data_IF_952874223428
#
_entry.id   IF_952874223428
#
_cell.length_a   1.000
_cell.length_b   1.000
_cell.length_c   1.000
_cell.angle_alpha   90.00
_cell.angle_beta   90.00
_cell.angle_gamma   90.00
#
_symmetry.space_group_name_H-M   'P 1'
#
loop_
_entity.id
_entity.type
_entity.pdbx_description
1 polymer ?
#
# COMPACT_ATOMS: atom_id res chain seq x y z
N UNK A 1 10.45 -15.59 -14.58
CA UNK A 1 11.06 -15.68 -13.03
C UNK A 1 10.60 -16.72 -11.93
N UNK A 2 12.05 -17.59 -11.56
CA UNK A 2 12.18 -18.64 -11.43
C UNK A 2 10.72 -19.05 -9.99
N UNK A 3 10.28 -20.70 -10.15
CA UNK A 3 9.64 -20.75 -8.90
C UNK A 3 10.42 -21.25 -7.52
N UNK A 4 9.73 -20.85 -6.63
CA UNK A 4 10.80 -21.15 -5.07
C UNK A 4 11.84 -22.70 -5.43
N UNK A 5 10.97 -23.78 -6.41
CA UNK A 5 11.78 -24.86 -6.24
C UNK A 5 12.52 -25.23 -7.02
N UNK A 6 12.45 -24.12 -7.94
CA UNK A 6 13.26 -24.03 -8.94
C UNK A 6 14.65 -23.48 -8.80
N UNK A 7 15.15 -22.91 -7.52
CA UNK A 7 16.05 -22.01 -7.09
C UNK A 7 17.16 -22.98 -6.57
N UNK A 8 18.41 -23.22 -7.20
CA UNK A 8 19.47 -24.24 -6.03
C UNK A 8 20.86 -23.85 -5.39
N UNK A 9 20.70 -22.52 -4.84
CA UNK A 9 21.21 -21.42 -3.93
C UNK A 9 20.78 -20.72 -3.59
N UNK A 10 20.93 -20.36 -2.15
CA UNK A 10 20.72 -19.13 -1.48
C UNK A 10 20.35 -17.57 -2.54
N UNK A 11 21.75 -17.70 -3.18
CA UNK A 11 21.84 -16.12 -3.85
C UNK A 11 20.90 -16.36 -4.92
N UNK A 12 20.51 -17.66 -5.50
CA UNK A 12 19.24 -17.47 -6.82
C UNK A 12 18.04 -16.92 -5.95
N UNK A 13 17.75 -17.81 -4.59
CA UNK A 13 16.80 -17.40 -3.95
C UNK A 13 16.47 -15.49 -3.66
N UNK A 14 17.44 -15.38 -3.14
CA UNK A 14 17.83 -13.97 -2.61
C UNK A 14 17.57 -12.83 -4.26
N UNK A 15 18.32 -13.34 -5.37
CA UNK A 15 17.88 -12.77 -6.45
C UNK A 15 16.15 -12.37 -6.90
N UNK A 16 15.58 -13.39 -6.92
CA UNK A 16 14.14 -13.83 -7.28
C UNK A 16 13.35 -12.86 -5.48
N UNK A 17 14.13 -12.71 -4.97
CA UNK A 17 13.38 -11.67 -3.81
C UNK A 17 13.76 -10.19 -4.19
N UNK A 18 14.81 -10.15 -4.27
CA UNK A 18 15.00 -8.94 -5.10
C UNK A 18 13.89 -8.17 -6.09
N UNK A 19 13.76 -9.27 -6.75
CA UNK A 19 13.54 -8.80 -8.25
C UNK A 19 11.94 -8.63 -7.74
N UNK A 20 11.33 -9.19 -7.06
CA UNK A 20 9.96 -8.93 -6.44
C UNK A 20 9.55 -8.31 -5.45
N UNK A 21 10.80 -7.54 -4.60
CA UNK A 21 10.80 -6.09 -4.06
C UNK A 21 10.94 -5.13 -4.87
N UNK A 22 11.39 -4.92 -5.95
CA UNK A 22 11.73 -4.19 -6.67
C UNK A 22 10.30 -3.96 -7.19
N UNK A 23 9.57 -4.73 -7.92
CA UNK A 23 7.88 -4.83 -8.41
C UNK A 23 7.34 -4.00 -7.27
N UNK A 24 7.29 -4.90 -5.89
CA UNK A 24 6.80 -3.81 -4.68
C UNK A 24 6.67 -2.62 -4.89
N UNK A 25 8.11 -2.08 -4.43
CA UNK A 25 7.98 -0.62 -4.29
C UNK A 25 7.78 0.10 -5.41
N UNK A 26 8.06 -0.73 -6.71
CA UNK A 26 7.13 0.15 -8.29
C UNK A 26 5.60 0.00 -7.83
N UNK A 27 4.99 -0.55 -7.55
CA UNK A 27 3.81 -0.95 -7.56
C UNK A 27 2.96 0.21 -5.84
N UNK A 28 4.16 -0.14 -5.16
CA UNK A 28 3.25 1.17 -3.90
C UNK A 28 3.03 2.53 -4.45
N UNK A 29 5.09 3.19 -5.30
CA UNK A 29 5.10 4.57 -5.74
C UNK A 29 3.40 4.08 -6.98
N UNK A 30 3.40 3.94 -7.67
CA UNK A 30 1.73 4.03 -8.28
C UNK A 30 0.54 4.17 -7.69
N UNK A 31 0.61 3.25 -6.46
CA UNK A 31 -0.35 3.79 -5.50
C UNK A 31 -0.31 4.68 -4.88
N UNK A 32 0.62 5.16 -4.69
CA UNK A 32 0.97 6.41 -4.05
C UNK A 32 0.43 7.65 -4.48
N UNK A 33 0.86 7.72 -6.06
CA UNK A 33 0.27 8.78 -7.39
C UNK A 33 -1.31 8.78 -7.40
N UNK A 34 -1.58 7.55 -7.34
CA UNK A 34 -2.74 7.54 -7.49
C UNK A 34 -3.74 8.34 -6.20
N UNK A 35 -3.33 8.11 -5.14
CA UNK A 35 -3.95 8.23 -3.50
C UNK A 35 -3.37 10.11 -3.82
N UNK A 36 -2.51 10.39 -4.21
CA UNK A 36 -2.72 11.89 -3.87
C UNK A 36 -3.49 12.75 -4.74
N UNK A 37 -3.26 11.80 -6.13
CA UNK A 37 -4.79 12.04 -7.35
C UNK A 37 -6.07 12.49 -6.23
N UNK A 38 -6.34 12.04 -5.50
CA UNK A 38 -7.64 11.80 -5.00
C UNK A 38 -7.30 12.97 -4.06
N UNK A 39 -6.49 13.70 -3.72
CA UNK A 39 -6.75 15.12 -2.88
C UNK A 39 -7.24 16.65 -4.09
N UNK A 40 -7.19 16.09 -5.41
CA UNK A 40 -7.86 16.84 -6.10
C UNK A 40 -9.56 16.92 -5.81
N UNK A 41 -9.79 15.51 -5.72
CA UNK A 41 -11.41 15.85 -5.11
C UNK A 41 -11.79 15.80 -3.99
N UNK A 42 -11.16 16.48 -3.18
CA UNK A 42 -11.29 16.45 -1.92
C UNK A 42 -11.55 17.94 -1.05
N UNK A 43 -12.27 18.58 -0.75
CA UNK A 43 -12.84 19.85 -0.31
C UNK A 43 -12.37 20.20 1.34
N UNK A 44 -11.86 19.36 2.37
CA UNK A 44 -11.52 19.45 3.33
C UNK A 44 -10.94 17.93 3.97
N UNK A 45 -10.55 18.63 5.28
CA UNK A 45 -10.13 17.49 6.07
C UNK A 45 -10.86 16.36 6.44
N UNK A 46 -12.24 16.27 6.53
CA UNK A 46 -13.21 14.74 7.01
C UNK A 46 -12.56 14.16 5.59
N UNK A 47 -12.92 15.11 4.63
CA UNK A 47 -12.93 14.05 3.48
C UNK A 47 -12.07 13.39 3.01
N UNK A 48 -10.53 14.16 3.25
CA UNK A 48 -9.29 12.63 3.41
C UNK A 48 -9.18 11.98 4.65
N UNK A 49 -9.77 12.35 5.82
CA UNK A 49 -9.89 10.68 6.57
C UNK A 49 -10.41 9.63 6.11
N UNK A 50 -11.91 10.13 5.37
CA UNK A 50 -12.82 9.30 4.43
C UNK A 50 -12.76 7.51 5.96
N UNK A 51 -13.21 8.17 6.76
CA UNK A 51 -12.72 6.63 7.89
C UNK A 51 -13.84 5.14 7.54
N UNK A 52 -14.89 5.47 6.71
CA UNK A 52 -15.83 4.43 6.06
C UNK A 52 -14.68 3.64 5.49
N UNK A 53 -13.98 4.16 3.79
CA UNK A 53 -13.03 3.78 2.87
C UNK A 53 -11.76 3.05 3.72
N UNK A 54 -11.44 4.03 4.56
CA UNK A 54 -10.02 3.37 5.48
C UNK A 54 -10.26 1.94 5.52
N UNK A 55 -11.55 2.18 6.72
CA UNK A 55 -12.13 0.48 7.58
C UNK A 55 -12.17 -0.80 6.42
N UNK A 56 -13.08 0.13 5.13
CA UNK A 56 -13.69 -1.06 4.02
C UNK A 56 -11.97 -1.58 3.67
N UNK A 57 -10.90 -0.64 3.52
CA UNK A 57 -9.73 -0.71 2.91
C UNK A 57 -9.06 -2.23 3.49
N UNK A 58 -9.07 -2.24 5.07
CA UNK A 58 -8.24 -3.27 5.63
C UNK A 58 -8.90 -3.91 5.58
N UNK A 59 -10.18 -4.21 5.72
CA UNK A 59 -10.83 -5.46 5.70
C UNK A 59 -10.87 -6.13 4.19
N UNK A 60 -10.94 -5.43 3.25
CA UNK A 60 -11.00 -6.66 1.94
C UNK A 60 -9.07 -6.84 1.81
N UNK A 61 -8.10 -5.75 2.27
CA UNK A 61 -7.02 -6.28 2.47
C UNK A 61 -6.20 -7.63 3.41
N UNK A 62 -7.21 -7.76 4.55
CA UNK A 62 -7.12 -8.78 5.55
C UNK A 62 -7.47 -10.25 3.97
N UNK A 63 -8.58 -9.80 3.97
CA UNK A 63 -9.41 -11.08 3.43
C UNK A 63 -8.52 -11.58 1.46
N UNK A 64 -8.02 -11.04 1.12
CA UNK A 64 -7.00 -11.06 -0.30
C UNK A 64 -5.75 -11.65 0.78
N UNK A 65 -5.41 -11.10 1.99
CA UNK A 65 -4.23 -12.04 2.39
C UNK A 65 -4.57 -12.78 2.89
N UNK A 66 -5.78 -13.73 3.10
CA UNK A 66 -6.56 -15.11 3.56
C UNK A 66 -5.60 -15.85 2.10
N UNK A 67 -6.82 -15.04 0.54
CA UNK A 67 -6.68 -15.91 -0.04
C UNK A 67 -5.07 -16.22 -0.76
N UNK A 68 -4.29 -15.30 0.03
CA UNK A 68 -2.55 -15.34 -0.39
C UNK A 68 -1.94 -16.60 0.17
N UNK A 69 -2.66 -17.48 1.30
CA UNK A 69 -2.09 -18.32 2.80
C UNK A 69 -1.09 -16.72 3.66
N UNK A 70 -1.29 -15.57 3.62
CA UNK A 70 -0.78 -14.37 4.73
C UNK A 70 -0.98 -14.17 5.83
N UNK A 71 -0.44 -13.76 6.92
CA UNK A 71 -0.94 -13.27 7.95
C UNK A 71 -1.74 -12.32 7.41
N UNK A 72 -3.05 -12.20 8.16
CA UNK A 72 -3.80 -11.02 7.90
C UNK A 72 -3.49 -9.68 9.19
N UNK A 73 -3.04 -9.63 9.67
CA UNK A 73 -2.56 -8.96 10.90
C UNK A 73 -1.31 -8.36 9.99
N UNK A 74 -0.71 -9.14 10.14
CA UNK A 74 0.60 -8.49 9.27
C UNK A 74 0.08 -7.36 8.14
N UNK A 75 -0.13 -8.02 7.24
CA UNK A 75 -1.40 -7.18 5.83
C UNK A 75 -1.65 -5.91 6.60
N UNK A 76 -2.48 -6.22 7.50
CA UNK A 76 -3.31 -5.21 8.22
C UNK A 76 -2.33 -4.12 8.87
N UNK A 77 -1.29 -4.62 9.64
CA UNK A 77 -0.39 -3.56 10.12
C UNK A 77 0.52 -2.57 8.70
N UNK A 78 0.67 -3.23 7.69
CA UNK A 78 1.87 -2.91 6.82
C UNK A 78 0.63 -1.80 6.17
N UNK A 79 -0.58 -1.97 5.95
CA UNK A 79 -1.62 -0.87 5.32
C UNK A 79 -1.76 -0.20 6.13
N UNK A 80 -1.85 -0.06 7.50
CA UNK A 80 -2.25 0.91 8.12
C UNK A 80 -1.29 1.97 8.43
N UNK A 81 -0.36 1.24 8.37
CA UNK A 81 1.42 2.24 7.97
C UNK A 81 1.47 3.02 6.83
N UNK A 82 1.01 2.65 5.84
CA UNK A 82 0.59 3.19 4.52
C UNK A 82 0.03 4.05 4.24
N UNK A 83 -1.31 4.03 4.83
CA UNK A 83 -2.73 4.83 4.87
C UNK A 83 -2.65 5.84 6.18
N UNK A 84 -1.87 5.73 7.05
CA UNK A 84 -1.59 6.68 8.27
C UNK A 84 -0.52 7.82 7.55
N UNK A 85 0.49 7.40 6.83
CA UNK A 85 0.83 8.24 6.73
C UNK A 85 0.58 8.94 5.21
N UNK A 86 0.26 8.27 4.38
CA UNK A 86 -0.34 9.04 2.98
C UNK A 86 -1.96 9.87 3.52
N UNK A 87 -2.47 10.07 4.36
CA UNK A 87 -3.61 10.52 5.27
C UNK A 87 -2.91 11.66 5.57
N UNK A 88 -1.86 12.16 6.55
CA UNK A 88 -0.83 13.34 6.39
C UNK A 88 -0.35 13.84 5.15
N UNK A 89 0.22 12.78 4.17
CA UNK A 89 0.37 13.67 3.34
C UNK A 89 -0.49 14.28 2.45
N UNK A 90 -1.71 13.74 2.36
CA UNK A 90 -2.94 14.94 1.59
C UNK A 90 -3.15 15.43 2.61
N UNK A 91 -3.35 15.67 3.77
CA UNK A 91 -3.54 16.83 4.26
C UNK A 91 -2.82 18.31 4.26
N UNK A 92 -1.26 17.93 4.14
CA UNK A 92 -0.56 18.48 3.67
C UNK A 92 -0.78 19.44 2.28
N UNK A 93 -0.84 18.53 0.95
CA UNK A 93 -1.25 18.62 0.17
C UNK A 93 -2.73 19.88 0.13
N UNK A 94 -3.42 19.20 0.50
CA UNK A 94 -4.63 19.91 0.67
C UNK A 94 -4.25 21.52 1.20
N UNK A 95 -3.44 21.43 2.11
CA UNK A 95 -3.51 23.10 2.56
C UNK A 95 -2.43 23.67 1.82
N UNK A 96 -1.96 22.97 0.98
CA UNK A 96 -0.68 23.94 -0.09
C UNK A 96 -2.29 24.22 -1.30
N UNK A 97 -3.07 23.58 -1.52
CA UNK A 97 -4.38 23.76 -2.43
C UNK A 97 -4.93 24.82 -2.32
N UNK A 98 -5.47 25.18 -1.11
CA UNK A 98 -6.11 26.11 -0.64
C UNK A 98 -5.62 27.38 -0.15
N UNK A 99 -4.28 27.62 -0.37
CA UNK A 99 -3.38 28.58 -0.42
C UNK A 99 -3.52 29.52 -1.67
#
# INVERSE_FOLDING_TARGET
MKLPHECHTIEEVRREIDEIDKAIIELIGKRFAFVHEIVNYKSNADDVYARNRYEEVLRKRREMAVVHHLNPDIIENMYRIMMDYLIQDQLELLKKKQK
#
